data_IF_886523640104
#
_entry.id   IF_886523640104
#
_cell.length_a   1.000
_cell.length_b   1.000
_cell.length_c   1.000
_cell.angle_alpha   90.00
_cell.angle_beta   90.00
_cell.angle_gamma   90.00
#
_symmetry.space_group_name_H-M   'P 1'
#
loop_
_entity.id
_entity.type
_entity.pdbx_description
1 polymer ?
#
# COMPACT_ATOMS: atom_id res chain seq x y z
N UNK A 1 8.47 -2.55 3.40
CA UNK A 1 9.82 -2.42 4.53
C UNK A 1 9.52 -1.70 5.98
N UNK A 2 9.11 -0.74 5.97
CA UNK A 2 8.49 0.33 7.22
C UNK A 2 8.07 -0.58 8.43
N UNK A 3 7.40 -1.28 7.53
CA UNK A 3 6.42 -2.62 8.59
C UNK A 3 7.36 -3.00 9.50
N UNK A 4 8.05 -4.31 8.15
CA UNK A 4 9.18 -5.10 9.10
C UNK A 4 10.32 -4.46 9.76
N UNK A 5 10.86 -3.21 9.40
CA UNK A 5 11.94 -2.63 10.41
C UNK A 5 11.22 -2.43 11.79
N UNK A 6 9.94 -1.50 11.75
CA UNK A 6 8.88 -1.01 13.05
C UNK A 6 9.02 -2.78 13.83
N UNK A 7 8.47 -3.68 13.26
CA UNK A 7 8.65 -4.97 13.88
C UNK A 7 9.62 -5.67 14.60
N UNK A 8 11.19 -5.55 13.94
CA UNK A 8 12.26 -5.47 14.54
C UNK A 8 12.65 -4.46 15.67
N UNK A 9 12.15 -3.85 15.83
CA UNK A 9 12.15 -2.96 16.77
C UNK A 9 12.94 -1.43 16.26
N UNK A 10 13.01 -1.17 14.88
CA UNK A 10 13.87 -0.27 14.46
C UNK A 10 13.02 0.85 14.20
N UNK A 11 12.93 1.73 15.19
CA UNK A 11 12.08 2.96 14.70
C UNK A 11 12.94 4.22 14.44
N UNK A 12 14.30 4.34 14.24
CA UNK A 12 14.63 5.06 13.66
C UNK A 12 14.98 5.21 12.14
N UNK A 13 13.66 5.79 11.33
CA UNK A 13 14.49 5.90 9.89
C UNK A 13 12.93 6.81 9.43
N UNK A 14 13.43 7.17 8.37
CA UNK A 14 12.62 7.86 7.50
C UNK A 14 12.22 6.89 5.73
N UNK A 15 11.24 7.15 5.11
CA UNK A 15 10.41 6.33 3.89
C UNK A 15 10.54 7.23 3.45
N UNK A 16 11.15 7.97 2.28
CA UNK A 16 10.83 8.88 1.50
C UNK A 16 10.04 8.31 0.26
N UNK A 17 9.19 9.27 0.08
CA UNK A 17 7.86 9.15 -1.36
C UNK A 17 8.29 10.52 -2.04
N UNK A 18 8.55 9.84 -3.45
CA UNK A 18 8.51 11.46 -4.41
C UNK A 18 6.89 11.94 -4.83
N UNK A 19 5.86 11.15 -4.63
CA UNK A 19 4.62 11.67 -4.81
C UNK A 19 3.88 12.15 -3.51
N UNK A 20 2.24 12.60 -3.52
CA UNK A 20 2.20 13.32 -2.63
C UNK A 20 1.50 12.55 -1.72
N UNK A 21 1.33 11.18 -1.73
CA UNK A 21 0.87 10.32 -1.03
C UNK A 21 1.78 8.42 -0.69
N UNK A 22 1.34 8.00 -0.47
CA UNK A 22 1.88 6.60 -0.83
C UNK A 22 1.40 5.42 -1.90
N UNK A 23 1.56 4.55 -1.93
CA UNK A 23 0.76 4.10 -3.23
C UNK A 23 1.65 3.33 -4.65
N UNK A 24 2.76 4.07 -4.31
CA UNK A 24 3.92 3.97 -5.63
C UNK A 24 2.95 4.01 -7.24
N UNK A 25 3.01 2.85 -7.91
CA UNK A 25 2.32 2.03 -8.89
C UNK A 25 0.68 2.66 -8.66
N UNK A 26 0.25 2.50 -7.81
CA UNK A 26 -1.29 2.19 -7.71
C UNK A 26 -1.38 3.94 -7.32
N UNK A 27 -0.68 4.79 -6.60
CA UNK A 27 -0.69 6.19 -6.61
C UNK A 27 -0.57 6.67 -8.02
N UNK A 28 0.14 6.49 -8.73
CA UNK A 28 0.79 7.47 -10.02
C UNK A 28 -0.23 6.91 -11.14
N UNK A 29 -1.04 5.91 -11.25
CA UNK A 29 -1.56 5.00 -12.81
C UNK A 29 -3.19 5.24 -12.14
N UNK A 30 -3.40 6.68 -12.65
CA UNK A 30 -5.25 6.84 -12.74
C UNK A 30 -6.12 6.75 -13.80
N UNK A 31 -5.48 6.08 -15.17
CA UNK A 31 -5.86 6.07 -16.00
C UNK A 31 -7.02 4.93 -16.11
N UNK A 32 -8.36 5.45 -16.93
CA UNK A 32 -9.34 4.73 -17.26
C UNK A 32 -9.18 3.14 -17.48
N UNK A 33 -9.32 2.39 -16.28
CA UNK A 33 -9.81 0.85 -16.43
C UNK A 33 -8.08 0.30 -15.71
N UNK A 34 -7.36 1.27 -15.23
CA UNK A 34 -6.66 0.82 -14.32
C UNK A 34 -6.88 -0.66 -13.07
N UNK A 35 -5.80 -1.74 -13.33
CA UNK A 35 -5.95 -2.64 -12.06
C UNK A 35 -4.79 -3.76 -12.34
N UNK A 36 -5.24 -4.64 -11.53
CA UNK A 36 -4.25 -5.34 -11.16
C UNK A 36 -4.30 -6.96 -12.37
N UNK A 37 -3.84 -7.77 -12.76
CA UNK A 37 -3.79 -8.30 -13.74
C UNK A 37 -3.31 -9.81 -12.82
N UNK A 38 -2.59 -9.81 -11.29
CA UNK A 38 -2.55 -10.79 -10.39
C UNK A 38 -3.98 -11.15 -9.86
N UNK A 39 -4.66 -12.40 -9.32
CA UNK A 39 -5.63 -12.09 -8.99
C UNK A 39 -5.59 -12.04 -7.34
N UNK A 40 -6.59 -10.95 -6.82
CA UNK A 40 -6.70 -10.02 -5.88
C UNK A 40 -6.16 -10.26 -4.40
N UNK A 41 -7.07 -11.53 -4.42
CA UNK A 41 -6.50 -12.46 -2.58
C UNK A 41 -5.17 -13.11 -2.95
N UNK A 42 -4.35 -12.87 -4.04
CA UNK A 42 -3.14 -12.81 -4.17
C UNK A 42 -1.90 -11.59 -3.94
N UNK A 43 -3.27 -10.51 -3.94
CA UNK A 43 -2.34 -9.19 -3.55
C UNK A 43 -2.46 -9.33 -2.56
N UNK A 44 -2.58 -9.62 -1.38
CA UNK A 44 -2.17 -8.74 -0.77
C UNK A 44 -1.32 -9.00 0.70
N UNK A 45 -0.38 -8.67 1.27
CA UNK A 45 0.32 -9.08 2.30
C UNK A 45 -0.16 -10.01 2.77
N UNK A 46 0.54 -11.39 3.05
CA UNK A 46 0.47 -12.51 3.87
C UNK A 46 0.63 -12.41 5.55
N UNK A 47 0.59 -11.23 5.73
CA UNK A 47 0.56 -10.64 7.29
C UNK A 47 -0.49 -9.73 7.29
N UNK A 48 -1.21 -9.33 6.23
CA UNK A 48 -2.91 -8.66 6.04
C UNK A 48 -3.59 -9.08 5.22
N UNK A 49 -4.36 -10.28 4.95
CA UNK A 49 -4.89 -10.61 3.78
C UNK A 49 -6.19 -9.70 3.49
N UNK A 50 -6.63 -9.58 2.50
CA UNK A 50 -7.64 -8.60 2.56
C UNK A 50 -8.83 -9.56 1.95
N UNK A 51 -9.88 -9.71 1.99
CA UNK A 51 -11.07 -10.72 2.31
C UNK A 51 -12.05 -10.18 0.97
N UNK A 52 -12.48 -8.90 1.21
CA UNK A 52 -13.71 -7.80 0.73
C UNK A 52 -13.28 -7.40 -0.86
N UNK A 53 -12.51 -8.18 -1.59
CA UNK A 53 -12.23 -7.54 -2.80
C UNK A 53 -13.14 -7.50 -3.58
N UNK A 54 -13.87 -6.34 -4.22
CA UNK A 54 -14.76 -5.92 -5.30
C UNK A 54 -14.63 -6.84 -6.23
N UNK A 55 -13.44 -7.27 -6.75
CA UNK A 55 -13.90 -8.19 -8.28
C UNK A 55 -12.11 -9.22 -8.04
N UNK A 56 -12.35 -10.33 -8.97
CA UNK A 56 -10.65 -10.66 -8.99
C UNK A 56 -9.80 -9.84 -9.56
N UNK A 57 -10.00 -9.19 -10.16
CA UNK A 57 -8.92 -8.03 -11.27
C UNK A 57 -9.31 -7.16 -10.24
N UNK A 58 -8.55 -6.55 -9.43
CA UNK A 58 -9.02 -5.29 -8.69
C UNK A 58 -8.62 -3.68 -9.16
N UNK A 59 -9.46 -3.19 -9.17
CA UNK A 59 -9.11 -1.79 -9.52
C UNK A 59 -8.35 -0.54 -9.01
N UNK A 60 -7.68 0.00 -9.51
CA UNK A 60 -6.11 0.38 -8.82
C UNK A 60 -6.94 1.17 -7.60
N UNK A 61 -8.21 1.82 -7.51
CA UNK A 61 -8.35 2.77 -6.79
C UNK A 61 -8.49 1.72 -5.10
N UNK A 62 -8.96 0.49 -5.46
CA UNK A 62 -9.34 -0.15 -4.54
C UNK A 62 -7.64 -1.09 -3.90
N UNK A 63 -6.60 -1.36 -4.34
CA UNK A 63 -5.98 -1.97 -4.34
C UNK A 63 -5.03 -0.44 -3.70
N UNK A 64 -5.03 0.75 -4.05
CA UNK A 64 -4.66 2.04 -3.47
C UNK A 64 -5.58 2.31 -2.09
N UNK A 65 -6.33 1.62 -1.44
CA UNK A 65 -7.14 1.98 -0.36
C UNK A 65 -6.57 1.33 0.57
N UNK A 66 -6.32 -0.40 0.03
CA UNK A 66 -6.09 -1.14 0.91
C UNK A 66 -4.10 -1.06 1.08
N UNK A 67 -3.38 -0.84 0.45
CA UNK A 67 -2.41 -0.37 1.09
C UNK A 67 -2.53 1.11 1.99
N UNK A 68 -3.13 1.79 1.73
CA UNK A 68 -3.15 2.96 3.23
C UNK A 68 -3.70 2.53 4.22
N UNK A 69 -4.69 1.66 4.37
CA UNK A 69 -5.32 0.92 5.46
C UNK A 69 -4.12 -0.03 5.50
N UNK A 70 -3.68 -0.74 5.29
CA UNK A 70 -2.33 -1.47 5.85
C UNK A 70 -1.27 -0.21 6.59
N UNK A 71 -0.77 0.64 5.93
CA UNK A 71 -0.26 1.24 6.59
C UNK A 71 -0.74 2.02 7.27
N UNK A 72 -1.86 2.52 7.68
CA UNK A 72 -2.54 2.70 9.18
C UNK A 72 -2.38 2.02 10.30
N UNK A 73 -2.77 1.00 10.19
CA UNK A 73 -3.19 -0.50 10.64
C UNK A 73 -1.90 -0.62 11.35
N UNK A 74 -0.48 -0.86 10.61
CA UNK A 74 0.61 -0.87 11.28
C UNK A 74 1.10 -0.01 11.58
N UNK A 75 0.28 1.25 11.72
CA UNK A 75 1.09 2.23 12.29
C UNK A 75 1.96 2.86 11.76
N UNK A 76 3.02 2.89 10.17
CA UNK A 76 3.39 3.12 9.65
C UNK A 76 3.78 4.56 8.79
N UNK A 77 2.40 5.35 8.70
CA UNK A 77 2.43 6.74 7.64
C UNK A 77 2.71 7.98 8.65
N UNK A 78 3.46 7.69 9.68
CA UNK A 78 4.21 9.28 10.56
C UNK A 78 6.00 8.77 9.79
N UNK A 79 6.32 7.41 9.53
CA UNK A 79 7.35 7.55 8.80
C UNK A 79 7.73 7.32 7.56
N UNK A 80 6.33 8.45 6.99
CA UNK A 80 6.40 8.35 5.14
C UNK A 80 6.11 9.99 5.36
N UNK A 81 7.48 10.12 4.66
CA UNK A 81 7.83 11.67 4.17
C UNK A 81 7.45 11.84 2.27
N UNK A 82 6.22 12.60 2.47
CA UNK A 82 6.26 12.63 0.98
C UNK A 82 6.63 13.73 0.48
N UNK A 83 6.39 14.25 -1.35
CA UNK A 83 6.90 15.08 -1.80
C UNK A 83 8.25 15.04 -1.75
N UNK A 84 9.09 14.26 -1.64
CA UNK A 84 10.72 14.03 -1.49
C UNK A 84 11.11 13.15 -2.27
#
# INVERSE_FOLDING_TARGET
MAIALRRAGIEDFTVFERGADLGGVWHRNTYPGAACDVPSYLYSFSYDQRRDWTQPCSPQAEILGYLRDVAERHGVLDRVRTNT
#
